data_IF_792605531360
#
_entry.id   IF_792605531360
#
_cell.length_a   1.000
_cell.length_b   1.000
_cell.length_c   1.000
_cell.angle_alpha   90.00
_cell.angle_beta   90.00
_cell.angle_gamma   90.00
#
_symmetry.space_group_name_H-M   'P 1'
#
loop_
_entity.id
_entity.type
_entity.pdbx_description
1 polymer ?
#
# COMPACT_ATOMS: atom_id res chain seq x y z
N UNK A 1 9.90 -3.40 -24.68
CA UNK A 1 9.25 -1.71 -24.69
C UNK A 1 9.27 -1.81 -22.77
N UNK A 2 9.59 -0.78 -21.78
CA UNK A 2 9.27 -0.61 -20.86
C UNK A 2 7.76 -0.01 -21.06
N UNK A 3 6.68 -1.13 -20.03
CA UNK A 3 5.48 -1.36 -19.65
C UNK A 3 5.83 0.18 -18.61
N UNK A 4 5.29 1.56 -19.35
CA UNK A 4 5.13 2.17 -17.68
C UNK A 4 4.01 1.44 -17.08
N UNK A 5 4.55 0.76 -15.54
CA UNK A 5 3.64 1.08 -14.46
C UNK A 5 3.10 2.20 -14.30
N UNK A 6 2.01 2.03 -14.33
CA UNK A 6 1.08 3.21 -14.19
C UNK A 6 0.72 2.16 -12.70
N UNK A 7 1.20 3.07 -11.52
CA UNK A 7 0.46 2.65 -10.46
C UNK A 7 -0.70 3.40 -10.38
N UNK A 8 -2.07 2.62 -11.04
CA UNK A 8 -3.52 2.72 -10.59
C UNK A 8 -3.44 2.31 -9.18
N UNK A 9 -3.30 3.27 -8.55
CA UNK A 9 -3.69 3.41 -6.77
C UNK A 9 -5.35 3.24 -6.84
N UNK A 10 -5.96 1.64 -7.38
CA UNK A 10 -7.19 1.77 -7.52
C UNK A 10 -7.42 1.72 -5.90
N UNK A 11 -8.65 2.96 -5.61
CA UNK A 11 -9.00 2.89 -3.91
C UNK A 11 -8.87 3.80 -3.31
N UNK A 12 -7.07 4.10 -3.53
CA UNK A 12 -6.97 5.50 -3.28
C UNK A 12 -7.96 6.48 -3.54
N UNK A 13 -7.84 7.94 -2.61
CA UNK A 13 -8.59 9.22 -3.45
C UNK A 13 -8.72 9.40 -4.73
N UNK A 14 -7.21 8.92 -5.46
CA UNK A 14 -6.95 9.23 -6.69
C UNK A 14 -6.21 10.84 -6.75
N UNK A 15 -7.20 11.45 -7.67
CA UNK A 15 -6.67 12.73 -8.01
C UNK A 15 -7.40 13.72 -6.67
N UNK A 16 -6.20 14.51 -5.96
CA UNK A 16 -6.84 15.25 -4.80
C UNK A 16 -6.60 16.60 -4.90
N UNK A 17 -7.39 17.56 -4.69
CA UNK A 17 -6.60 19.03 -4.43
C UNK A 17 -6.44 19.11 -3.60
N UNK A 18 -5.64 20.17 -3.07
CA UNK A 18 -5.22 20.82 -1.93
C UNK A 18 -6.01 21.85 -1.60
N UNK A 19 -5.74 22.53 -0.77
CA UNK A 19 -6.48 23.62 0.44
C UNK A 19 -6.00 25.08 -1.17
N UNK A 20 -4.89 24.66 -1.59
CA UNK A 20 -4.50 25.84 -3.21
C UNK A 20 -5.39 25.71 -4.51
N UNK A 21 -5.75 24.29 -4.63
CA UNK A 21 -6.63 23.95 -5.81
C UNK A 21 -5.36 23.12 -6.72
N UNK A 22 -4.01 23.16 -5.98
CA UNK A 22 -3.35 22.08 -6.44
C UNK A 22 -3.59 21.15 -7.19
N UNK A 23 -3.85 19.77 -7.67
CA UNK A 23 -4.11 18.97 -8.18
C UNK A 23 -2.56 17.96 -7.63
N UNK A 24 -2.94 16.92 -7.02
CA UNK A 24 -2.02 15.87 -6.93
C UNK A 24 -2.42 14.08 -6.46
N UNK A 25 -1.90 13.47 -6.45
CA UNK A 25 -2.23 12.04 -6.35
C UNK A 25 -1.92 11.14 -4.99
N UNK A 26 -2.95 10.95 -4.63
CA UNK A 26 -2.66 9.84 -3.15
C UNK A 26 -2.91 8.38 -3.02
N UNK A 27 -1.53 7.63 -2.52
CA UNK A 27 -2.16 6.17 -2.33
C UNK A 27 -2.90 6.13 -1.17
N UNK A 28 -3.27 4.69 -0.50
CA UNK A 28 -3.92 4.34 0.45
C UNK A 28 -3.35 4.91 1.53
N UNK A 29 -4.35 4.72 2.47
CA UNK A 29 -4.34 4.60 4.23
C UNK A 29 -3.34 3.66 4.69
N UNK A 30 -2.18 4.23 5.35
CA UNK A 30 -1.87 3.07 6.34
C UNK A 30 -1.91 2.70 7.07
N UNK A 31 -3.37 2.44 6.94
CA UNK A 31 -3.87 1.44 8.39
C UNK A 31 -4.03 -0.31 7.50
N UNK A 32 -3.63 -1.35 8.91
CA UNK A 32 -3.53 -2.69 8.67
C UNK A 32 -4.23 -2.93 8.20
N UNK A 33 -6.23 -2.73 7.95
CA UNK A 33 -6.92 -3.26 7.10
C UNK A 33 -6.86 -3.57 5.60
N UNK A 34 -6.11 -3.13 5.27
CA UNK A 34 -5.46 -3.24 3.51
C UNK A 34 -4.78 -4.00 3.23
N UNK A 35 -4.67 -4.98 2.77
CA UNK A 35 -3.89 -6.72 2.75
C UNK A 35 -2.27 -6.27 2.61
N UNK A 36 -2.28 -4.96 1.54
CA UNK A 36 -0.37 -4.86 1.38
C UNK A 36 0.13 -4.35 2.99
N UNK A 37 -1.06 -3.38 3.73
CA UNK A 37 -0.19 -2.74 4.99
C UNK A 37 -0.11 -3.79 6.16
N UNK A 38 -1.39 -4.56 5.80
CA UNK A 38 -1.48 -5.50 7.04
C UNK A 38 0.14 -6.76 7.00
N UNK A 39 0.07 -7.10 5.95
CA UNK A 39 1.40 -7.83 4.86
C UNK A 39 2.77 -7.28 5.46
N UNK A 40 3.06 -5.94 5.29
CA UNK A 40 4.14 -5.26 5.72
C UNK A 40 4.20 -5.42 7.19
N UNK A 41 3.45 -4.80 8.21
CA UNK A 41 3.24 -4.62 9.51
C UNK A 41 3.94 -6.09 9.87
N UNK A 42 3.40 -7.18 9.53
CA UNK A 42 3.75 -8.47 9.65
C UNK A 42 5.13 -8.84 9.16
N UNK A 43 6.11 -7.75 8.54
CA UNK A 43 7.36 -7.77 8.44
C UNK A 43 7.18 -8.83 6.56
N UNK A 44 6.30 -9.08 5.78
CA UNK A 44 6.06 -9.51 5.06
C UNK A 44 5.90 -8.37 3.47
N UNK A 45 6.10 -9.07 2.08
CA UNK A 45 6.14 -8.37 1.16
C UNK A 45 4.47 -8.58 0.67
N UNK A 46 4.01 -7.47 0.78
CA UNK A 46 2.62 -7.81 0.04
C UNK A 46 2.64 -7.02 -0.82
N UNK A 47 2.01 -7.57 -2.25
CA UNK A 47 1.41 -6.50 -3.46
C UNK A 47 0.46 -6.98 -4.19
N UNK A 48 -0.17 -5.90 -4.55
CA UNK A 48 -1.21 -5.83 -4.87
C UNK A 48 -1.51 -5.34 -6.75
N UNK A 49 -2.22 -6.20 -7.55
CA UNK A 49 -1.86 -6.25 -8.88
C UNK A 49 -3.73 -5.67 -8.82
N UNK A 50 -4.12 -4.54 -9.67
CA UNK A 50 -5.52 -4.55 -9.85
C UNK A 50 -5.21 -3.99 -11.71
N UNK A 51 -5.52 -5.09 -12.34
CA UNK A 51 -5.86 -4.64 -13.82
C UNK A 51 -7.19 -3.77 -13.96
N UNK A 52 -6.75 -2.63 -15.04
CA UNK A 52 -7.64 -1.52 -15.08
C UNK A 52 -9.31 -1.74 -15.31
N UNK A 53 -9.94 -1.34 -14.76
CA UNK A 53 -11.40 -2.10 -14.82
C UNK A 53 -11.86 -2.01 -16.35
N UNK A 54 -11.53 -0.47 -16.71
CA UNK A 54 -11.92 -0.29 -18.19
C UNK A 54 -11.37 -0.57 -19.25
N UNK A 55 -10.17 -1.67 -19.24
CA UNK A 55 -10.04 -2.09 -20.02
C UNK A 55 -10.53 -3.22 -21.09
N UNK A 56 -10.09 -4.21 -22.21
CA UNK A 56 -10.83 -5.50 -22.92
C UNK A 56 -10.36 -6.11 -21.88
N UNK A 57 -11.69 -7.04 -21.10
CA UNK A 57 -10.73 -8.49 -20.33
C UNK A 57 -9.77 -9.22 -20.68
N UNK A 58 -8.94 -9.38 -22.43
CA UNK A 58 -8.04 -9.89 -22.69
C UNK A 58 -7.19 -9.26 -22.56
N UNK A 59 -7.08 -7.84 -22.18
CA UNK A 59 -6.09 -6.87 -21.92
C UNK A 59 -5.52 -6.81 -20.62
N UNK A 60 -6.67 -7.25 -19.75
CA UNK A 60 -6.70 -7.45 -17.96
C UNK A 60 -5.84 -8.77 -18.25
N UNK A 61 -6.46 -10.12 -18.52
CA UNK A 61 -5.92 -10.82 -17.96
C UNK A 61 -4.37 -11.30 -19.04
N UNK A 62 -4.13 -10.70 -20.05
CA UNK A 62 -2.69 -10.60 -20.15
C UNK A 62 -1.95 -10.18 -19.59
N UNK A 63 -2.13 -8.37 -18.88
CA UNK A 63 -1.08 -7.55 -18.19
C UNK A 63 -1.12 -8.76 -16.92
N UNK A 64 -2.03 -8.95 -16.44
CA UNK A 64 -2.36 -10.05 -15.03
C UNK A 64 -1.34 -11.00 -14.53
N UNK A 65 -1.35 -11.67 -16.19
CA UNK A 65 -0.55 -12.77 -15.96
C UNK A 65 1.09 -12.74 -16.27
N UNK A 66 1.16 -11.68 -17.21
CA UNK A 66 2.66 -11.05 -17.58
C UNK A 66 3.19 -10.81 -16.11
N UNK A 67 2.11 -10.04 -15.51
CA UNK A 67 2.53 -9.02 -13.82
C UNK A 67 2.73 -10.54 -12.58
N UNK A 68 2.08 -11.17 -12.80
CA UNK A 68 2.29 -12.57 -12.25
C UNK A 68 3.48 -13.71 -12.33
N UNK A 69 3.53 -13.91 -13.58
CA UNK A 69 5.00 -14.00 -14.24
C UNK A 69 6.04 -13.53 -13.82
N UNK A 70 6.09 -12.78 -14.23
CA UNK A 70 7.38 -11.68 -13.34
C UNK A 70 7.39 -11.71 -11.85
N UNK A 71 6.68 -11.50 -10.73
CA UNK A 71 6.74 -12.07 -9.94
C UNK A 71 7.33 -13.04 -9.67
N UNK A 72 6.83 -14.69 -10.33
CA UNK A 72 7.34 -15.83 -10.17
C UNK A 72 8.70 -16.12 -10.21
N UNK A 73 9.02 -15.30 -11.09
CA UNK A 73 10.90 -15.42 -12.03
C UNK A 73 11.88 -14.45 -10.94
N UNK A 74 10.94 -13.43 -10.26
CA UNK A 74 11.41 -12.78 -9.72
C UNK A 74 12.14 -13.15 -7.69
N UNK A 75 10.82 -13.95 -7.91
CA UNK A 75 10.97 -14.91 -6.57
C UNK A 75 11.52 -16.15 -6.64
N UNK A 76 11.36 -16.58 -7.42
CA UNK A 76 13.18 -18.15 -8.23
C UNK A 76 14.01 -17.44 -8.50
N UNK A 77 14.59 -16.05 -8.00
CA UNK A 77 15.54 -15.60 -8.53
C UNK A 77 16.24 -15.14 -7.09
N UNK A 78 15.03 -14.77 -6.46
CA UNK A 78 15.87 -13.63 -5.26
C UNK A 78 15.09 -14.62 -3.88
N UNK A 79 14.88 -15.73 -3.98
CA UNK A 79 13.73 -16.54 -2.99
C UNK A 79 14.96 -16.69 -1.70
N UNK A 80 16.37 -16.67 -1.82
CA UNK A 80 16.85 -16.75 -0.67
C UNK A 80 16.88 -14.94 0.02
N UNK A 81 16.94 -14.44 -0.62
CA UNK A 81 17.08 -12.85 0.27
C UNK A 81 15.97 -12.83 0.59
N UNK A 82 14.59 -13.10 -0.45
CA UNK A 82 13.25 -12.88 0.79
C UNK A 82 13.42 -13.42 1.99
N UNK A 83 13.93 -14.65 1.78
CA UNK A 83 13.67 -15.31 3.07
C UNK A 83 14.53 -15.15 4.08
N UNK A 84 15.76 -14.22 3.74
CA UNK A 84 16.84 -13.47 4.81
C UNK A 84 16.33 -12.23 5.48
N UNK A 85 15.37 -11.59 4.19
CA UNK A 85 14.54 -10.48 4.36
C UNK A 85 13.73 -10.35 6.00
N UNK A 86 12.61 -11.41 5.76
CA UNK A 86 11.59 -12.03 6.12
C UNK A 86 11.74 -12.69 7.46
N UNK A 87 13.14 -13.60 7.36
CA UNK A 87 13.77 -13.87 8.63
C UNK A 87 14.03 -12.82 9.93
N UNK A 88 14.79 -11.59 9.38
CA UNK A 88 15.42 -10.62 9.82
C UNK A 88 13.97 -9.78 10.47
N UNK A 89 13.04 -9.52 9.65
CA UNK A 89 11.90 -8.48 10.13
C UNK A 89 11.21 -9.09 11.16
N UNK A 90 11.46 -10.73 11.17
CA UNK A 90 10.73 -11.32 12.06
C UNK A 90 11.59 -11.56 13.64
N UNK A 91 12.73 -11.14 13.79
CA UNK A 91 13.73 -10.94 14.55
C UNK A 91 13.99 -10.29 15.47
N UNK A 92 14.19 -8.83 14.37
CA UNK A 92 14.40 -7.27 14.82
C UNK A 92 13.56 -6.74 15.81
N UNK A 93 12.32 -7.16 15.62
CA UNK A 93 11.31 -6.89 16.50
C UNK A 93 11.67 -6.93 18.25
N UNK A 94 11.59 -8.28 18.36
CA UNK A 94 11.82 -8.96 19.64
C UNK A 94 13.25 -8.49 20.06
N UNK A 95 14.37 -8.13 19.21
CA UNK A 95 15.40 -7.55 19.88
C UNK A 95 15.41 -5.97 20.06
N UNK A 96 14.31 -5.40 19.75
CA UNK A 96 14.01 -4.05 20.28
C UNK A 96 13.19 -4.07 21.28
N UNK A 97 12.46 -5.12 21.96
CA UNK A 97 11.59 -5.17 23.02
C UNK A 97 12.18 -6.15 24.37
N UNK A 98 13.51 -6.63 23.91
CA UNK A 98 14.74 -6.81 24.90
C UNK A 98 15.78 -5.63 25.21
N UNK A 99 16.31 -4.74 24.91
CA UNK A 99 17.08 -3.91 24.95
C UNK A 99 16.22 -1.89 25.15
N UNK A 100 15.49 -1.77 26.17
CA UNK A 100 14.55 -0.59 26.28
C UNK A 100 15.78 0.56 25.89
N UNK A 101 17.13 0.19 26.52
CA UNK A 101 17.95 1.36 25.88
C UNK A 101 18.00 1.87 24.26
N UNK A 102 17.84 1.02 23.72
CA UNK A 102 17.50 0.91 22.01
C UNK A 102 16.36 2.38 21.64
N UNK A 103 17.20 3.57 21.22
CA UNK A 103 16.70 4.64 20.01
C UNK A 103 15.81 4.22 19.26
N UNK A 104 15.20 2.83 19.22
CA UNK A 104 14.32 2.40 18.15
C UNK A 104 13.04 2.82 18.56
N UNK A 105 12.41 3.78 17.77
CA UNK A 105 10.94 4.23 17.97
C UNK A 105 10.29 3.49 16.95
N UNK A 106 9.23 2.96 17.25
CA UNK A 106 8.15 2.85 16.06
C UNK A 106 7.01 3.65 15.75
N UNK A 107 6.61 3.99 14.35
CA UNK A 107 5.35 4.75 14.46
C UNK A 107 4.25 4.13 14.62
N UNK A 108 3.42 5.23 15.24
CA UNK A 108 2.23 4.20 15.71
C UNK A 108 1.11 5.17 15.36
N UNK A 109 1.68 6.52 14.72
CA UNK A 109 0.23 7.52 14.16
C UNK A 109 1.20 7.85 12.84
N UNK A 110 0.77 8.10 12.16
CA UNK A 110 1.49 8.40 10.38
C UNK A 110 0.44 9.33 9.71
N UNK A 111 0.85 10.11 8.48
CA UNK A 111 0.30 10.96 7.95
C UNK A 111 0.67 10.74 6.52
N UNK A 112 0.04 11.38 5.36
CA UNK A 112 0.48 10.49 4.02
C UNK A 112 1.46 12.27 4.07
N UNK A 113 2.63 12.19 3.22
CA UNK A 113 3.45 13.20 2.41
C UNK A 113 3.62 13.12 1.10
N UNK A 114 3.41 13.78 0.53
CA UNK A 114 4.06 13.97 -0.97
C UNK A 114 5.89 13.31 -0.93
N UNK A 115 6.69 13.03 -2.08
CA UNK A 115 7.26 12.35 -2.72
C UNK A 115 8.21 13.81 -3.36
N UNK A 116 9.27 14.61 -2.94
CA UNK A 116 9.57 15.49 -3.97
C UNK A 116 10.68 14.87 -4.64
N UNK A 117 11.02 15.09 -5.71
CA UNK A 117 10.31 16.30 -6.75
C UNK A 117 8.89 16.02 -7.48
N UNK A 118 8.32 16.96 -8.00
CA UNK A 118 6.90 16.43 -8.76
C UNK A 118 7.34 15.59 -9.47
N UNK A 119 6.41 14.37 -9.37
CA UNK A 119 6.51 13.50 -10.46
C UNK A 119 5.65 13.00 -11.92
N UNK A 120 6.01 13.10 -12.79
CA UNK A 120 5.14 12.97 -14.03
C UNK A 120 4.10 11.71 -13.72
N UNK A 121 2.96 11.96 -13.66
CA UNK A 121 1.90 11.23 -13.99
C UNK A 121 1.44 10.99 -15.26
N UNK A 122 1.06 9.90 -15.81
CA UNK A 122 0.49 9.90 -17.30
C UNK A 122 -1.00 10.54 -17.30
N UNK A 123 -1.71 11.39 -17.87
CA UNK A 123 -2.69 11.10 -18.02
C UNK A 123 -3.76 11.02 -19.62
N UNK A 124 -4.51 10.42 -19.43
CA UNK A 124 -5.12 10.20 -20.54
C UNK A 124 -5.93 11.41 -20.88
N UNK A 125 -5.94 12.38 -22.56
CA UNK A 125 -6.79 13.00 -22.79
C UNK A 125 -8.37 12.65 -22.92
N UNK A 126 -9.81 13.49 -22.59
CA UNK A 126 -10.73 12.90 -23.04
C UNK A 126 -11.24 14.55 -23.76
N UNK A 127 -12.14 14.50 -24.75
CA UNK A 127 -13.02 15.21 -25.51
C UNK A 127 -14.52 15.02 -25.64
N UNK A 128 -14.85 16.31 -25.32
CA UNK A 128 -16.35 16.17 -25.32
C UNK A 128 -16.65 15.99 -26.93
N UNK A 129 -17.76 14.98 -26.85
CA UNK A 129 -18.60 15.05 -27.83
C UNK A 129 -19.50 15.80 -28.10
N UNK A 130 -19.94 16.59 -27.60
CA UNK A 130 -21.72 16.76 -27.64
C UNK A 130 -22.61 16.24 -27.50
N UNK A 131 -22.39 15.02 -27.47
CA UNK A 131 -23.41 13.64 -26.71
C UNK A 131 -23.60 13.73 -25.54
N UNK A 132 -24.26 14.08 -24.57
CA UNK A 132 -24.80 14.12 -23.58
C UNK A 132 -25.15 12.59 -22.78
N UNK A 133 -25.56 11.98 -24.12
CA UNK A 133 -26.16 10.34 -23.83
C UNK A 133 -24.77 9.44 -23.77
N UNK A 134 -23.73 9.82 -24.55
CA UNK A 134 -22.88 8.94 -24.40
C UNK A 134 -22.05 8.74 -23.01
N UNK A 135 -22.14 7.31 -22.66
CA UNK A 135 -21.26 6.99 -21.41
C UNK A 135 -20.36 5.74 -21.86
N UNK A 136 -18.70 5.88 -21.22
CA UNK A 136 -18.53 5.04 -21.44
C UNK A 136 -17.64 4.63 -19.84
N UNK A 137 -16.77 3.28 -19.48
CA UNK A 137 -16.68 3.19 -18.49
C UNK A 137 -15.64 3.60 -17.72
N UNK A 138 -15.47 4.55 -16.69
CA UNK A 138 -14.60 5.31 -16.63
C UNK A 138 -14.17 6.81 -16.89
N UNK A 139 -14.79 7.00 -18.00
CA UNK A 139 -14.90 8.62 -18.98
C UNK A 139 -16.31 9.34 -18.29
N UNK A 140 -15.95 10.84 -17.64
CA UNK A 140 -17.33 11.11 -17.62
C UNK A 140 -18.41 11.25 -18.95
N UNK A 141 -19.49 11.49 -18.41
CA UNK A 141 -20.65 11.47 -19.11
C UNK A 141 -20.42 12.55 -20.78
N UNK A 142 -20.57 12.37 -21.44
CA UNK A 142 -20.62 12.89 -23.05
C UNK A 142 -19.28 12.92 -23.39
N UNK A 143 -18.24 12.66 -22.89
CA UNK A 143 -16.54 12.83 -22.99
C UNK A 143 -16.42 11.33 -24.09
N UNK A 144 -15.38 11.12 -24.56
CA UNK A 144 -14.83 9.66 -25.14
C UNK A 144 -13.28 9.99 -24.73
N UNK A 145 -12.37 8.89 -24.61
CA UNK A 145 -11.03 8.69 -24.89
C UNK A 145 -10.91 9.00 -26.01
N UNK A 146 -9.46 9.46 -25.93
CA UNK A 146 -9.10 10.35 -27.56
C UNK A 146 -7.82 9.39 -27.59
N UNK A 147 -7.19 8.40 -26.90
CA UNK A 147 -5.72 7.71 -27.39
C UNK A 147 -4.49 8.43 -26.96
N UNK A 148 -4.55 10.01 -26.95
CA UNK A 148 -3.85 11.05 -26.61
C UNK A 148 -3.39 11.01 -25.11
N UNK A 149 -1.97 10.80 -24.55
CA UNK A 149 -1.49 10.57 -23.32
C UNK A 149 -0.60 12.37 -23.02
N UNK A 150 -1.01 12.40 -21.66
CA UNK A 150 -0.09 14.05 -21.67
C UNK A 150 0.84 13.86 -19.88
N UNK A 151 2.00 14.19 -20.36
CA UNK A 151 2.33 13.95 -18.55
C UNK A 151 2.26 15.41 -18.03
N UNK A 152 1.49 14.95 -16.42
CA UNK A 152 1.43 15.93 -15.41
C UNK A 152 2.18 16.00 -14.77
N UNK A 153 2.94 17.14 -14.28
CA UNK A 153 4.16 17.06 -12.93
C UNK A 153 2.83 17.70 -12.05
N UNK A 154 3.04 16.38 -10.80
CA UNK A 154 2.09 16.91 -9.87
C UNK A 154 2.70 16.50 -8.68
N UNK A 155 2.47 16.79 -6.96
CA UNK A 155 2.72 15.92 -6.08
C UNK A 155 2.38 14.61 -6.14
N UNK A 156 3.41 13.26 -5.73
CA UNK A 156 2.76 12.13 -5.79
C UNK A 156 2.56 11.65 -4.06
N UNK A 157 1.98 11.79 -3.96
CA UNK A 157 1.31 11.44 -1.62
C UNK A 157 1.83 9.80 -1.65
N UNK A 158 2.45 9.23 -1.71
CA UNK A 158 2.98 7.84 -1.76
C UNK A 158 4.12 7.64 -0.38
N UNK A 159 4.41 8.24 0.39
CA UNK A 159 5.23 7.92 1.87
C UNK A 159 4.01 7.78 2.81
N UNK A 160 4.64 8.00 4.20
CA UNK A 160 4.28 7.97 5.30
C UNK A 160 4.84 8.70 6.35
N UNK A 161 4.70 9.79 6.60
CA UNK A 161 5.69 10.20 8.02
C UNK A 161 5.23 9.96 9.51
N UNK A 162 5.93 9.68 10.34
CA UNK A 162 5.53 9.59 11.94
C UNK A 162 5.04 10.89 12.31
N UNK A 163 3.99 11.02 13.00
CA UNK A 163 3.41 12.26 13.33
C UNK A 163 3.00 11.61 15.45
N UNK A 164 3.15 10.25 15.35
CA UNK A 164 3.48 9.88 16.86
C UNK A 164 4.23 8.52 17.21
N UNK A 165 5.57 8.57 17.77
CA UNK A 165 6.13 7.48 17.97
C UNK A 165 6.57 6.88 19.07
N UNK A 166 6.53 6.01 19.26
CA UNK A 166 6.82 4.95 20.49
C UNK A 166 8.25 4.11 20.83
N UNK A 167 8.33 3.99 21.67
CA UNK A 167 9.39 2.43 22.21
C UNK A 167 8.24 1.71 22.18
N UNK A 168 8.79 0.64 21.45
CA UNK A 168 8.72 -0.53 21.61
C UNK A 168 9.06 -1.16 22.85
N UNK A 169 7.45 -1.84 23.88
CA UNK A 169 7.74 -2.05 25.08
C UNK A 169 8.18 -3.76 24.99
N UNK A 170 9.08 -4.03 26.46
CA UNK A 170 9.43 -5.58 26.31
C UNK A 170 8.17 -6.63 26.22
N UNK A 171 7.13 -6.30 26.89
CA UNK A 171 5.62 -7.06 26.64
C UNK A 171 3.93 -6.51 26.60
N UNK A 172 3.29 -6.71 26.46
CA UNK A 172 1.89 -6.20 26.42
C UNK A 172 1.57 -6.97 27.47
N UNK A 173 0.74 -6.67 28.70
CA UNK A 173 -0.04 -7.21 29.70
C UNK A 173 -1.55 -7.04 28.96
N UNK A 174 -2.85 -8.07 29.30
CA UNK A 174 -3.84 -8.43 29.08
C UNK A 174 -4.77 -8.92 30.04
N UNK A 175 -6.00 -8.03 29.98
CA UNK A 175 -6.98 -8.40 31.05
C UNK A 175 -7.57 -9.88 31.30
N UNK A 176 -7.39 -10.74 32.22
CA UNK A 176 -8.38 -12.12 31.96
C UNK A 176 -9.82 -11.64 31.17
N UNK A 177 -10.59 -10.90 31.28
CA UNK A 177 -11.71 -10.29 31.10
C UNK A 177 -11.50 -10.59 29.11
N UNK A 178 -10.30 -10.11 28.78
CA UNK A 178 -10.04 -10.24 27.03
C UNK A 178 -9.59 -10.88 26.67
N UNK A 179 -10.50 -11.94 26.91
CA UNK A 179 -10.25 -13.55 25.68
C UNK A 179 -10.46 -13.46 24.61
N UNK A 180 -11.20 -12.78 24.25
CA UNK A 180 -11.49 -12.66 22.69
C UNK A 180 -10.47 -12.09 21.67
N UNK A 181 -9.41 -11.12 22.50
CA UNK A 181 -7.95 -10.47 22.30
C UNK A 181 -6.87 -11.26 22.34
N UNK A 182 -6.70 -12.27 23.36
CA UNK A 182 -5.68 -13.62 23.89
C UNK A 182 -5.93 -14.73 22.24
N UNK A 183 -7.54 -14.69 21.80
CA UNK A 183 -7.59 -15.70 20.71
C UNK A 183 -7.32 -15.42 18.99
N UNK A 184 -7.39 -13.75 19.43
CA UNK A 184 -7.23 -12.94 18.00
C UNK A 184 -5.44 -13.04 18.06
N UNK A 185 -4.93 -12.49 19.02
CA UNK A 185 -3.63 -12.78 19.18
C UNK A 185 -2.93 -13.97 18.36
N UNK A 186 -3.63 -15.27 18.84
CA UNK A 186 -2.93 -16.69 18.73
C UNK A 186 -2.97 -16.80 17.19
N UNK A 187 -4.10 -16.53 16.79
CA UNK A 187 -4.60 -16.78 15.80
C UNK A 187 -3.45 -16.25 14.13
N UNK A 188 -3.05 -14.81 14.69
CA UNK A 188 -2.28 -13.74 14.39
C UNK A 188 -0.98 -14.46 14.36
N UNK A 189 -0.62 -15.83 15.14
CA UNK A 189 0.48 -16.64 15.49
C UNK A 189 1.43 -15.30 16.73
N UNK A 190 1.11 -14.84 17.50
CA UNK A 190 1.51 -14.02 18.48
C UNK A 190 1.09 -15.09 19.79
N UNK A 191 2.27 -14.81 20.36
CA UNK A 191 2.91 -16.31 21.96
C UNK A 191 2.22 -15.07 22.53
N UNK A 192 1.17 -15.77 23.42
CA UNK A 192 0.40 -15.34 25.05
C UNK A 192 0.39 -16.02 25.90
N UNK A 193 1.28 -16.03 26.78
CA UNK A 193 1.87 -17.05 27.91
C UNK A 193 0.66 -16.32 29.03
N UNK A 194 0.57 -16.84 29.82
CA UNK A 194 -0.35 -16.94 31.67
C UNK A 194 0.99 -16.19 31.90
N UNK A 195 0.43 -15.32 33.29
CA UNK A 195 1.09 -14.64 34.13
C UNK A 195 0.48 -14.93 35.51
N UNK A 196 1.50 -15.78 36.20
CA UNK A 196 0.54 -15.77 37.75
C UNK A 196 1.00 -14.95 38.51
N UNK A 197 1.39 -13.56 38.29
CA UNK A 197 2.20 -12.63 38.87
C UNK A 197 1.60 -11.31 38.46
N UNK A 198 0.02 -10.37 38.66
CA UNK A 198 0.18 -9.34 38.10
C UNK A 198 1.08 -8.10 38.48
#
# INVERSE_FOLDING_TARGET
GLLGYGICVGGGRGLVADTTGQQGWETYEPRPRFGTKYSGIRGRIGILSEAYSHDSLERRIASTYAFVNEILSLVAEKGAAIRSLTARADSQPLSWGRSPDSLQMIAVRSELVSSPPLQGVIREDLEKTGDSSLTQPGVPRGERRTGRYTTVRMPVYDRFTSTLDRAPPAAYVIAPEDAAVVTLLRLHGIRVDRSDSA
#
